data_IF_002510942512
#
_entry.id   IF_002510942512
#
_cell.length_a   1.000
_cell.length_b   1.000
_cell.length_c   1.000
_cell.angle_alpha   90.00
_cell.angle_beta   90.00
_cell.angle_gamma   90.00
#
_symmetry.space_group_name_H-M   'P 1'
#
loop_
_entity.id
_entity.type
_entity.pdbx_description
1 polymer ?
#
# COMPACT_ATOMS: atom_id res chain seq x y z
N UNK A 1 -17.36 5.20 -8.69
CA UNK A 1 -16.03 5.50 -7.50
C UNK A 1 -14.88 5.31 -7.81
N UNK A 2 -13.91 6.19 -7.39
CA UNK A 2 -12.47 5.91 -7.75
C UNK A 2 -11.94 5.26 -6.11
N UNK A 3 -11.54 4.50 -6.13
CA UNK A 3 -10.64 4.09 -4.54
C UNK A 3 -9.29 4.47 -4.91
N UNK A 4 -8.72 5.26 -4.10
CA UNK A 4 -7.17 5.15 -3.76
C UNK A 4 -6.27 3.85 -2.71
N UNK A 5 -5.46 3.19 -3.63
CA UNK A 5 -5.12 2.02 -2.73
C UNK A 5 -4.31 1.07 -3.43
N UNK A 6 -2.91 0.52 -2.82
CA UNK A 6 -2.37 -0.60 -3.57
C UNK A 6 -3.32 -1.83 -3.65
N UNK A 7 -4.54 -2.10 -3.48
CA UNK A 7 -5.08 -3.28 -2.98
C UNK A 7 -6.61 -3.43 -4.17
N UNK A 8 -6.77 -2.11 -5.34
CA UNK A 8 -8.04 -2.03 -6.01
C UNK A 8 -7.67 -3.29 -7.51
N UNK A 9 -9.40 -3.61 -7.81
CA UNK A 9 -9.98 -3.77 -9.13
C UNK A 9 -8.90 -3.58 -10.39
N UNK A 10 -7.78 -3.04 -10.62
CA UNK A 10 -7.52 -2.12 -11.23
C UNK A 10 -6.08 -2.87 -11.68
N UNK A 11 -5.49 -3.19 -13.08
CA UNK A 11 -3.91 -3.93 -13.20
C UNK A 11 -3.34 -2.90 -11.98
N UNK A 12 -2.31 -3.71 -11.29
CA UNK A 12 -1.67 -3.01 -10.09
C UNK A 12 -1.21 -1.54 -10.32
N UNK A 13 -1.53 -0.48 -11.19
CA UNK A 13 -0.86 0.68 -11.49
C UNK A 13 -1.22 1.66 -11.09
N UNK A 14 -1.29 2.03 -10.11
CA UNK A 14 -0.64 3.52 -9.83
C UNK A 14 0.15 4.21 -10.24
N UNK A 15 0.01 4.98 -10.95
CA UNK A 15 1.37 5.52 -12.18
C UNK A 15 2.30 5.88 -10.90
N UNK A 16 3.63 5.38 -11.82
CA UNK A 16 4.78 5.45 -10.93
C UNK A 16 4.60 6.99 -10.18
N UNK A 17 4.30 7.88 -10.16
CA UNK A 17 4.41 9.04 -9.60
C UNK A 17 3.46 9.01 -8.71
N UNK A 18 2.48 8.35 -7.96
CA UNK A 18 1.74 7.96 -6.95
C UNK A 18 2.41 7.06 -5.56
N UNK A 19 3.38 6.31 -5.97
CA UNK A 19 4.37 5.22 -4.94
C UNK A 19 5.19 6.75 -4.36
N UNK A 20 5.26 7.99 -5.49
CA UNK A 20 6.81 8.83 -4.97
C UNK A 20 6.08 10.17 -4.28
N UNK A 21 4.63 10.34 -4.47
CA UNK A 21 3.88 11.21 -3.72
C UNK A 21 3.71 10.81 -2.44
N UNK A 22 2.92 9.32 -2.35
CA UNK A 22 2.73 9.11 -1.09
C UNK A 22 4.14 8.92 -0.36
N UNK A 23 5.38 8.28 -0.73
CA UNK A 23 6.67 8.64 -0.16
C UNK A 23 7.09 9.82 0.31
N UNK A 24 6.12 10.86 -0.82
CA UNK A 24 6.44 12.25 0.06
C UNK A 24 5.77 12.48 1.34
N UNK A 25 4.58 12.47 1.11
CA UNK A 25 3.87 12.74 2.28
C UNK A 25 4.22 11.82 3.44
N UNK A 26 4.16 10.56 3.27
CA UNK A 26 4.87 9.62 4.48
C UNK A 26 6.37 10.63 5.21
N UNK A 27 7.16 10.84 4.47
CA UNK A 27 8.36 11.41 4.95
C UNK A 27 8.31 12.78 5.92
N UNK A 28 7.07 13.81 5.38
CA UNK A 28 6.83 14.97 5.92
C UNK A 28 5.69 14.35 6.95
N UNK A 29 4.92 13.35 7.22
CA UNK A 29 4.08 12.95 8.68
C UNK A 29 5.20 12.53 9.09
N UNK A 30 6.59 11.80 9.31
CA UNK A 30 7.19 11.08 9.62
C UNK A 30 8.34 12.37 10.13
N UNK A 31 8.23 13.41 9.84
CA UNK A 31 9.19 14.69 10.26
C UNK A 31 8.49 15.48 11.41
N UNK A 32 7.37 14.88 11.89
CA UNK A 32 6.63 15.40 12.96
C UNK A 32 6.68 17.07 13.57
N UNK A 33 7.20 17.79 12.46
CA UNK A 33 7.16 18.95 12.46
C UNK A 33 5.41 19.91 12.30
N UNK A 34 5.12 21.02 12.95
CA UNK A 34 3.96 22.05 12.21
C UNK A 34 3.98 22.19 10.92
N UNK A 35 5.19 22.51 10.06
CA UNK A 35 5.00 22.79 8.76
C UNK A 35 5.03 21.65 8.34
N UNK A 36 6.18 20.74 7.96
CA UNK A 36 5.85 19.25 7.61
C UNK A 36 4.23 18.93 7.79
N UNK A 37 3.58 18.67 8.83
CA UNK A 37 2.53 18.47 9.18
C UNK A 37 1.42 18.60 8.53
N UNK A 38 1.35 19.89 8.19
CA UNK A 38 0.73 21.28 7.30
C UNK A 38 1.09 20.51 5.67
N UNK A 39 2.14 20.20 5.29
CA UNK A 39 2.45 19.78 3.98
C UNK A 39 2.02 18.52 3.83
N UNK A 40 1.84 17.59 4.95
CA UNK A 40 1.74 16.46 4.32
C UNK A 40 -0.12 16.18 4.42
N UNK A 41 -0.57 17.02 4.96
CA UNK A 41 -2.25 17.32 4.99
C UNK A 41 -2.68 17.40 3.42
N UNK A 42 -2.10 19.17 2.68
CA UNK A 42 -2.37 19.45 1.68
C UNK A 42 -1.87 18.50 0.42
N UNK A 43 -1.08 17.56 0.91
CA UNK A 43 -0.60 16.88 -0.31
C UNK A 43 -1.72 15.30 -0.04
N UNK A 44 -2.12 15.08 0.87
CA UNK A 44 -3.11 13.87 0.87
C UNK A 44 -4.18 14.82 0.52
N UNK A 45 -4.95 15.95 0.48
CA UNK A 45 -5.69 16.26 -0.14
C UNK A 45 -5.58 16.38 -1.54
N UNK A 46 -4.66 16.95 -2.14
CA UNK A 46 -4.46 16.58 -3.46
C UNK A 46 -4.40 15.10 -4.11
N UNK A 47 -3.50 14.26 -3.43
CA UNK A 47 -3.92 12.74 -4.20
C UNK A 47 -4.69 12.21 -3.85
N UNK A 48 -5.93 12.74 -3.01
CA UNK A 48 -7.19 11.65 -2.95
C UNK A 48 -8.45 12.93 -3.47
N UNK A 49 -7.88 13.83 -4.37
CA UNK A 49 -8.65 14.37 -5.51
C UNK A 49 -9.49 13.70 -5.81
N UNK A 50 -11.25 13.76 -6.28
CA UNK A 50 -11.71 12.97 -7.08
C UNK A 50 -11.86 11.02 -6.70
N UNK A 51 -11.55 10.91 -5.58
CA UNK A 51 -11.79 9.64 -4.54
C UNK A 51 -12.57 10.03 -3.69
N UNK A 52 -13.49 8.58 -3.48
CA UNK A 52 -14.49 8.26 -2.68
C UNK A 52 -13.84 8.15 -1.46
N UNK A 53 -12.97 6.84 -1.44
CA UNK A 53 -12.47 6.36 -0.53
C UNK A 53 -10.77 5.90 -0.83
N UNK A 54 -10.43 5.88 0.72
CA UNK A 54 -9.10 5.02 1.04
C UNK A 54 -9.28 4.04 1.24
N UNK A 55 -8.22 2.74 1.04
CA UNK A 55 -8.03 1.68 1.22
C UNK A 55 -6.59 1.04 1.34
N UNK A 56 -6.03 0.14 2.32
CA UNK A 56 -4.99 -0.53 2.43
C UNK A 56 -3.58 0.61 2.76
N UNK A 57 -2.18 0.36 2.79
CA UNK A 57 -1.25 1.20 3.62
C UNK A 57 -0.84 2.92 2.90
N UNK A 58 -0.80 3.81 2.73
CA UNK A 58 -0.48 4.30 4.36
C UNK A 58 -2.13 4.96 5.02
N UNK A 59 -2.95 4.28 3.68
CA UNK A 59 -4.49 5.41 4.13
C UNK A 59 -4.73 4.65 5.87
N UNK A 60 -4.93 3.25 6.00
CA UNK A 60 -4.93 3.23 6.95
C UNK A 60 -4.44 3.26 8.06
N UNK A 61 -3.24 3.83 8.41
CA UNK A 61 -2.27 4.62 8.97
C UNK A 61 -2.62 6.42 9.73
N UNK A 62 -3.04 6.52 8.45
CA UNK A 62 -3.23 8.10 8.23
C UNK A 62 -4.80 8.55 8.49
N UNK A 63 -4.98 7.55 9.66
CA UNK A 63 -6.80 7.61 9.59
C UNK A 63 -6.97 9.29 10.97
N UNK A 64 -6.29 9.58 11.66
CA UNK A 64 -6.82 10.97 12.00
C UNK A 64 -6.47 12.29 11.08
N UNK A 65 -4.81 12.37 10.30
CA UNK A 65 -5.32 13.01 9.33
C UNK A 65 -6.57 13.14 8.16
N UNK A 66 -7.07 12.20 7.92
CA UNK A 66 -7.92 11.77 6.77
C UNK A 66 -9.05 12.42 7.75
N UNK A 67 -9.24 12.23 9.25
CA UNK A 67 -10.86 12.47 9.51
C UNK A 67 -10.73 14.51 10.15
N UNK A 68 -9.79 14.92 9.96
CA UNK A 68 -9.43 16.29 9.80
C UNK A 68 -9.59 16.42 8.25
N UNK A 69 -9.58 16.11 7.55
CA UNK A 69 -9.73 16.70 6.17
C UNK A 69 -11.14 16.27 5.39
N UNK A 70 -11.18 15.26 6.18
CA UNK A 70 -12.67 14.67 5.41
C UNK A 70 -13.66 14.53 7.04
N UNK A 71 -14.21 15.71 7.75
CA UNK A 71 -14.85 15.58 8.99
C UNK A 71 -16.37 15.12 8.51
N UNK A 72 -16.56 14.45 8.10
CA UNK A 72 -17.63 13.53 7.59
C UNK A 72 -17.39 12.15 7.14
N UNK A 73 -16.18 11.63 6.94
CA UNK A 73 -16.16 10.24 6.41
C UNK A 73 -16.54 9.37 7.68
N UNK A 74 -16.73 8.27 7.47
CA UNK A 74 -16.81 6.95 7.90
C UNK A 74 -15.49 6.04 8.09
N UNK A 75 -15.15 5.28 9.20
CA UNK A 75 -13.90 4.74 8.53
C UNK A 75 -14.35 3.56 8.81
N UNK A 76 -14.14 2.67 8.04
CA UNK A 76 -14.25 1.12 7.90
C UNK A 76 -12.98 0.31 8.48
N UNK A 77 -13.09 -0.68 9.39
CA UNK A 77 -11.98 -1.72 9.89
C UNK A 77 -12.56 -2.84 9.19
N UNK A 78 -11.95 -3.87 8.10
CA UNK A 78 -12.17 -4.71 7.77
C UNK A 78 -10.92 -5.76 8.64
N UNK A 79 -11.97 -7.01 9.48
CA UNK A 79 -11.64 -7.71 10.52
C UNK A 79 -11.53 -9.45 9.97
N UNK A 80 -10.52 -9.99 10.46
CA UNK A 80 -10.71 -11.44 10.22
C UNK A 80 -9.83 -12.17 11.53
N UNK A 81 -9.54 -13.65 11.29
CA UNK A 81 -8.43 -14.24 12.07
C UNK A 81 -7.27 -13.50 12.46
N UNK A 82 -6.50 -12.90 13.51
CA UNK A 82 -5.37 -12.64 13.82
C UNK A 82 -4.42 -13.22 12.78
N UNK A 83 -4.52 -14.76 12.88
CA UNK A 83 -3.64 -15.71 13.24
C UNK A 83 -3.40 -16.12 11.70
N UNK A 84 -4.32 -16.21 10.73
CA UNK A 84 -4.34 -16.13 9.30
C UNK A 84 -4.27 -14.15 8.59
N UNK A 85 -4.52 -13.86 9.71
CA UNK A 85 -3.89 -12.62 8.66
C UNK A 85 -2.37 -11.97 8.82
N UNK A 86 -1.63 -12.49 10.07
CA UNK A 86 0.15 -13.33 10.31
C UNK A 86 0.37 -13.63 9.26
N UNK A 87 -0.21 -15.16 9.00
CA UNK A 87 0.43 -16.18 8.11
C UNK A 87 0.43 -15.32 6.81
N UNK A 88 -0.21 -14.75 6.49
CA UNK A 88 -0.45 -13.53 5.35
C UNK A 88 0.57 -12.70 4.70
N UNK A 89 0.76 -12.43 5.76
CA UNK A 89 1.59 -11.29 5.48
C UNK A 89 2.89 -11.69 5.82
N UNK A 90 3.56 -13.14 6.28
CA UNK A 90 4.79 -14.14 5.62
C UNK A 90 5.29 -13.81 4.50
N UNK A 91 4.27 -13.69 3.32
CA UNK A 91 4.18 -13.81 1.86
C UNK A 91 4.53 -12.53 1.57
N UNK A 92 4.32 -11.50 2.25
CA UNK A 92 4.60 -9.81 1.99
C UNK A 92 6.06 -10.24 2.40
N UNK A 93 6.17 -9.91 3.26
CA UNK A 93 7.56 -10.05 3.86
C UNK A 93 8.71 -10.73 3.37
N UNK A 94 8.37 -12.08 3.26
CA UNK A 94 9.70 -13.16 2.26
C UNK A 94 9.79 -12.25 1.25
N UNK A 95 9.27 -11.47 0.21
CA UNK A 95 9.70 -10.70 -1.07
C UNK A 95 9.92 -9.37 -0.43
N UNK A 96 9.64 -7.90 0.44
CA UNK A 96 10.16 -7.06 0.89
C UNK A 96 11.11 -6.97 1.33
N UNK A 97 11.44 -8.23 2.38
CA UNK A 97 12.32 -8.39 2.96
C UNK A 97 13.84 -9.56 2.40
N UNK A 98 13.69 -9.87 1.07
CA UNK A 98 14.80 -10.31 0.56
C UNK A 98 16.08 -9.32 0.49
N UNK A 99 17.31 -9.71 0.22
CA UNK A 99 18.67 -8.93 0.75
C UNK A 99 18.44 -7.67 -1.15
N UNK A 100 18.51 -8.58 -1.79
CA UNK A 100 18.37 -8.07 -3.29
C UNK A 100 17.22 -7.67 -3.72
N UNK A 101 16.26 -7.64 -3.55
CA UNK A 101 15.17 -7.33 -4.39
C UNK A 101 14.94 -6.05 -4.83
N UNK A 102 15.35 -4.89 -4.10
CA UNK A 102 15.65 -3.74 -4.59
C UNK A 102 16.76 -3.04 -5.48
N UNK A 103 17.63 -4.57 -5.85
CA UNK A 103 18.54 -4.58 -7.16
C UNK A 103 17.33 -5.51 -8.24
N UNK A 104 17.08 -6.04 -8.09
CA UNK A 104 16.27 -6.78 -8.97
C UNK A 104 15.26 -6.14 -9.42
N UNK A 105 14.50 -4.95 -8.69
CA UNK A 105 13.23 -4.05 -9.23
C UNK A 105 14.22 -2.70 -9.95
N UNK A 106 14.89 -2.56 -9.63
CA UNK A 106 15.90 -1.04 -10.11
C UNK A 106 15.56 -0.57 -12.00
N UNK A 107 15.69 -1.53 -12.47
CA UNK A 107 15.58 -1.07 -14.12
C UNK A 107 13.66 -1.22 -14.16
N UNK A 108 12.74 -1.39 -13.27
CA UNK A 108 11.31 -1.36 -13.53
C UNK A 108 10.52 -0.01 -12.99
N UNK A 109 10.99 0.75 -14.12
CA UNK A 109 10.09 2.70 -13.63
C UNK A 109 9.56 2.57 -12.61
N UNK A 110 8.09 1.75 -12.55
CA UNK A 110 7.24 1.46 -11.62
C UNK A 110 7.27 0.90 -10.03
N UNK A 111 8.33 -0.01 -9.58
CA UNK A 111 8.94 -0.80 -9.04
C UNK A 111 10.03 -0.21 -8.18
N UNK A 112 10.73 0.74 -8.48
CA UNK A 112 12.08 0.85 -8.65
C UNK A 112 12.24 1.61 -7.21
N UNK A 113 10.95 2.13 -6.68
CA UNK A 113 10.67 2.82 -5.59
C UNK A 113 9.54 2.21 -4.45
N UNK A 114 9.33 0.77 -4.90
CA UNK A 114 8.75 0.26 -3.97
C UNK A 114 8.99 0.03 -2.44
N UNK A 115 10.37 -0.56 -2.43
CA UNK A 115 11.29 -1.02 -1.27
C UNK A 115 11.59 0.16 -0.16
N UNK A 116 11.94 0.95 -1.22
CA UNK A 116 11.92 2.52 0.14
C UNK A 116 10.96 2.87 0.14
N UNK A 117 9.52 2.27 -0.22
CA UNK A 117 8.36 3.16 0.14
C UNK A 117 7.84 2.25 1.12
N UNK A 118 7.96 1.01 0.96
CA UNK A 118 7.92 -0.53 1.91
C UNK A 118 8.85 0.52 3.47
N UNK A 119 10.01 0.94 3.17
CA UNK A 119 10.35 1.01 4.45
C UNK A 119 9.62 2.33 4.94
N UNK A 120 9.00 3.50 4.47
CA UNK A 120 8.87 4.25 5.34
C UNK A 120 7.56 4.41 5.42
N UNK A 121 6.68 2.96 5.02
CA UNK A 121 5.76 2.65 5.62
C UNK A 121 6.03 1.32 6.97
N UNK A 122 7.28 1.19 7.20
CA UNK A 122 7.72 0.50 8.59
C UNK A 122 7.64 1.31 9.42
N UNK A 123 8.94 2.90 8.82
CA UNK A 123 9.00 3.56 10.54
C UNK A 123 7.78 3.87 10.39
N UNK A 124 6.88 4.21 9.86
CA UNK A 124 5.20 4.59 10.46
C UNK A 124 4.24 3.42 11.48
N UNK A 125 4.92 2.38 10.87
CA UNK A 125 4.28 1.19 11.68
C UNK A 125 5.18 1.23 12.90
N UNK A 126 6.31 1.34 13.26
CA UNK A 126 6.89 1.81 14.34
C UNK A 126 6.61 2.92 15.12
N UNK A 127 6.11 3.93 14.55
CA UNK A 127 5.78 4.96 15.20
C UNK A 127 4.39 5.12 15.90
N UNK A 128 3.48 4.64 15.25
CA UNK A 128 2.13 3.74 15.71
C UNK A 128 1.81 2.62 16.86
N UNK A 129 2.53 1.69 16.03
CA UNK A 129 2.35 -0.09 17.16
C UNK A 129 3.78 0.11 17.92
N UNK A 130 4.51 0.80 17.97
CA UNK A 130 5.75 0.41 18.29
C UNK A 130 6.44 -1.25 17.56
N UNK A 131 6.20 -1.75 16.11
CA UNK A 131 6.59 -2.60 15.83
C UNK A 131 6.75 -2.41 14.34
N UNK A 132 8.54 -3.00 13.73
CA UNK A 132 8.36 -2.71 12.33
C UNK A 132 8.41 -3.90 12.01
N UNK A 133 7.44 -5.01 12.81
CA UNK A 133 7.16 -6.11 11.54
C UNK A 133 5.96 -6.34 12.74
N UNK A 134 5.16 -6.11 11.70
CA UNK A 134 3.67 -6.87 11.46
C UNK A 134 3.42 -8.24 11.92
N UNK A 135 2.61 -8.40 13.43
CA UNK A 135 2.89 -9.38 14.15
C UNK A 135 1.29 -9.17 14.63
N UNK A 136 0.29 -10.51 14.88
CA UNK A 136 -0.86 -10.35 15.49
C UNK A 136 -1.19 -9.79 16.41
N UNK A 137 -0.11 -9.22 17.19
CA UNK A 137 -0.04 -7.91 18.22
C UNK A 137 -0.58 -6.72 17.51
N UNK A 138 0.45 -6.50 17.01
CA UNK A 138 0.45 -5.43 15.59
C UNK A 138 -1.04 -4.96 15.44
N UNK A 139 -1.99 -6.19 15.08
CA UNK A 139 -3.49 -6.41 14.31
C UNK A 139 -4.33 -6.30 15.49
N UNK A 140 -3.91 -6.47 16.19
CA UNK A 140 -5.07 -5.97 17.73
C UNK A 140 -4.78 -4.37 18.45
N UNK A 141 -3.46 -3.86 18.26
CA UNK A 141 -3.09 -2.62 18.66
C UNK A 141 -3.81 -1.56 17.87
N UNK A 142 -3.84 -1.87 16.19
CA UNK A 142 -4.31 -1.43 15.13
C UNK A 142 -5.94 -1.00 15.76
N UNK A 143 -6.76 -2.66 16.14
CA UNK A 143 -8.01 -2.18 16.30
C UNK A 143 -8.15 -1.07 17.32
N UNK A 144 -7.25 -1.84 18.77
CA UNK A 144 -7.68 -0.38 20.07
C UNK A 144 -7.19 0.28 19.62
N UNK A 145 -6.31 1.15 18.46
CA UNK A 145 -5.65 2.40 18.15
C UNK A 145 -6.62 3.15 17.58
N UNK A 146 -8.00 2.78 16.41
CA UNK A 146 -8.70 2.88 15.88
C UNK A 146 -10.14 3.25 16.75
N UNK A 147 -9.99 2.44 18.15
CA UNK A 147 -11.19 2.78 18.64
C UNK A 147 -10.91 4.28 19.61
N UNK A 148 -9.52 4.29 19.95
CA UNK A 148 -9.47 5.18 20.85
C UNK A 148 -9.18 6.47 19.26
N UNK A 149 -8.98 6.97 18.65
CA UNK A 149 -8.91 7.96 17.12
C UNK A 149 -10.37 8.55 16.64
N UNK A 150 -11.13 7.00 16.73
CA UNK A 150 -12.16 7.85 15.88
C UNK A 150 -13.12 7.37 16.95
N UNK A 151 -13.98 8.10 16.58
CA UNK A 151 -15.52 8.61 17.04
C UNK A 151 -16.44 6.86 16.70
N UNK A 152 -17.17 6.44 17.89
CA UNK A 152 -17.76 5.24 18.29
C UNK A 152 -18.67 5.31 16.98
N UNK A 153 -19.82 6.16 16.43
CA UNK A 153 -20.52 6.68 15.21
C UNK A 153 -20.22 6.50 14.00
N UNK A 154 -19.12 7.15 13.91
CA UNK A 154 -18.40 6.52 12.95
C UNK A 154 -16.82 5.85 12.93
N UNK A 155 -17.11 4.74 13.28
CA UNK A 155 -16.19 3.64 13.34
C UNK A 155 -16.96 2.37 13.55
N UNK A 156 -16.89 1.33 11.88
CA UNK A 156 -17.36 0.14 11.41
C UNK A 156 -16.53 -0.84 11.74
N UNK A 157 -16.50 -1.80 12.25
CA UNK A 157 -15.57 -3.60 11.89
C UNK A 157 -16.52 -4.15 10.86
N UNK A 158 -15.68 -4.51 10.10
CA UNK A 158 -16.45 -5.31 8.88
C UNK A 158 -16.23 -6.78 8.58
N UNK A 159 -16.80 -7.74 8.62
CA UNK A 159 -16.08 -9.09 8.11
C UNK A 159 -16.39 -8.91 6.75
N UNK A 160 -15.83 -9.18 5.89
CA UNK A 160 -15.76 -9.48 4.51
C UNK A 160 -16.45 -10.41 3.77
N UNK A 161 -16.60 -11.47 4.67
CA UNK A 161 -17.28 -12.64 4.35
C UNK A 161 -18.95 -12.33 4.77
N UNK A 162 -19.28 -11.15 5.63
CA UNK A 162 -20.61 -11.11 5.46
C UNK A 162 -21.27 -10.52 4.51
N UNK A 163 -20.50 -9.75 3.33
CA UNK A 163 -20.90 -9.70 2.28
C UNK A 163 -21.62 -7.92 1.92
N UNK A 164 -22.59 -7.91 1.22
CA UNK A 164 -22.65 -6.12 0.85
C UNK A 164 -23.54 -5.57 2.42
N UNK A 165 -24.74 -6.43 2.63
CA UNK A 165 -25.14 -6.24 3.58
C UNK A 165 -24.75 -5.00 4.54
N UNK A 166 -24.38 -5.69 5.59
CA UNK A 166 -23.93 -4.84 6.93
C UNK A 166 -22.66 -3.40 5.74
N UNK A 167 -22.22 -3.52 5.00
CA UNK A 167 -21.72 -2.50 4.63
C UNK A 167 -22.26 -1.44 3.64
N UNK A 168 -23.57 -1.86 3.20
CA UNK A 168 -24.05 -1.21 2.53
C UNK A 168 -25.05 -0.27 4.01
N UNK A 169 -25.49 -1.17 4.32
CA UNK A 169 -26.50 -0.61 5.76
C UNK A 169 -25.19 0.63 6.48
N UNK A 170 -24.19 0.29 6.79
CA UNK A 170 -23.05 1.58 7.52
C UNK A 170 -22.60 2.28 6.73
N UNK A 171 -22.97 2.61 5.22
CA UNK A 171 -22.76 3.27 4.26
C UNK A 171 -24.34 4.25 3.99
N UNK A 172 -25.56 3.51 4.78
CA UNK A 172 -26.55 4.10 4.21
C UNK A 172 -26.74 4.09 2.30
N UNK A 173 -26.58 2.99 2.00
CA UNK A 173 -26.35 2.69 0.73
C UNK A 173 -27.31 1.34 0.42
N UNK A 174 -27.92 1.24 -1.20
CA UNK A 174 -28.61 0.32 -0.99
C UNK A 174 -28.07 -0.92 -1.76
N UNK A 175 -27.98 -1.86 -1.73
CA UNK A 175 -27.16 -3.83 -2.00
C UNK A 175 -27.79 -3.68 -3.41
N UNK A 176 -26.26 -3.75 -4.02
CA UNK A 176 -26.07 -4.07 -5.66
C UNK A 176 -27.15 -4.95 -5.44
N UNK A 177 -28.17 -5.28 -6.69
CA UNK A 177 -28.71 -6.51 -6.94
C UNK A 177 -28.13 -7.65 -7.94
N UNK A 178 -27.11 -7.28 -8.61
CA UNK A 178 -26.48 -7.97 -9.86
C UNK A 178 -24.83 -8.12 -10.02
N UNK A 179 -24.34 -7.43 -8.75
CA UNK A 179 -23.37 -7.54 -8.31
C UNK A 179 -22.81 -8.59 -7.14
N UNK A 180 -21.61 -9.69 -7.44
CA UNK A 180 -21.58 -10.53 -6.09
C UNK A 180 -20.63 -9.92 -5.10
N UNK A 181 -20.87 -10.18 -4.00
CA UNK A 181 -19.21 -9.00 -3.32
C UNK A 181 -17.71 -9.47 -3.65
N UNK A 182 -17.18 -8.79 -3.95
CA UNK A 182 -15.88 -8.96 -4.55
C UNK A 182 -14.75 -9.94 -3.74
N UNK A 183 -14.50 -10.82 -4.49
CA UNK A 183 -13.52 -11.95 -3.80
C UNK A 183 -12.19 -12.02 -4.49
N UNK A 184 -11.11 -11.05 -4.08
CA UNK A 184 -9.98 -10.80 -4.95
C UNK A 184 -8.81 -10.81 -4.07
N UNK A 185 -7.56 -10.51 -4.20
CA UNK A 185 -6.54 -10.68 -3.54
C UNK A 185 -6.18 -12.00 -2.64
N UNK A 186 -6.28 -12.79 -3.34
CA UNK A 186 -6.07 -14.23 -2.14
C UNK A 186 -4.32 -14.42 -2.49
N UNK A 187 -3.66 -15.24 -1.08
CA UNK A 187 -2.47 -15.47 -0.93
C UNK A 187 -1.76 -15.76 -2.10
N UNK A 188 -2.17 -16.83 -2.77
CA UNK A 188 -1.83 -16.93 -4.09
C UNK A 188 -1.71 -16.14 -5.25
N UNK A 189 -2.31 -14.68 -5.51
CA UNK A 189 -1.95 -13.71 -6.43
C UNK A 189 -0.66 -12.93 -6.03
N UNK A 190 -0.77 -13.00 -4.22
CA UNK A 190 0.82 -12.38 -4.03
C UNK A 190 2.04 -12.52 -4.38
N UNK A 191 1.68 -13.98 -4.42
CA UNK A 191 3.31 -15.06 -4.91
C UNK A 191 3.43 -14.87 -6.27
N UNK A 192 2.25 -14.55 -6.99
CA UNK A 192 2.39 -14.67 -8.50
C UNK A 192 2.76 -13.26 -9.29
N UNK A 193 2.03 -12.29 -8.48
CA UNK A 193 2.62 -10.20 -8.34
C UNK A 193 4.03 -10.46 -8.45
N UNK A 194 4.54 -11.35 -7.30
CA UNK A 194 6.38 -11.43 -6.99
C UNK A 194 6.97 -11.80 -7.72
N UNK A 195 7.02 -13.08 -8.37
CA UNK A 195 7.21 -13.57 -9.07
C UNK A 195 7.14 -13.06 -10.69
N UNK A 196 6.22 -12.46 -11.34
CA UNK A 196 5.98 -11.82 -11.97
C UNK A 196 7.08 -10.28 -12.66
N UNK A 197 7.12 -9.61 -11.31
CA UNK A 197 7.83 -8.43 -10.96
C UNK A 197 9.72 -8.98 -11.15
N UNK A 198 9.96 -10.13 -10.37
CA UNK A 198 11.25 -10.52 -9.66
C UNK A 198 11.84 -10.99 -11.31
N UNK A 199 10.95 -11.66 -12.06
CA UNK A 199 10.93 -12.31 -13.65
C UNK A 199 11.39 -10.97 -14.28
N UNK A 200 10.32 -10.15 -14.84
CA UNK A 200 10.16 -8.89 -15.24
C UNK A 200 12.03 -7.67 -15.19
N UNK A 201 12.08 -7.55 -13.76
CA UNK A 201 13.36 -7.12 -13.09
C UNK A 201 14.47 -7.78 -13.83
N UNK A 202 14.71 -9.10 -14.02
CA UNK A 202 15.78 -10.24 -14.32
C UNK A 202 16.06 -9.90 -15.77
N UNK A 203 14.97 -10.02 -16.30
CA UNK A 203 14.83 -9.89 -17.98
C UNK A 203 15.51 -8.28 -18.73
N UNK A 204 15.21 -7.49 -17.55
CA UNK A 204 15.70 -6.08 -18.18
C UNK A 204 17.19 -6.01 -17.69
N UNK A 205 17.41 -6.41 -16.44
CA UNK A 205 18.83 -6.38 -16.24
C UNK A 205 19.63 -7.13 -17.52
N UNK A 206 18.90 -8.55 -17.86
CA UNK A 206 19.68 -9.74 -19.29
C UNK A 206 20.03 -8.84 -20.28
N UNK A 207 19.11 -8.07 -20.22
CA UNK A 207 19.20 -7.21 -21.41
C UNK A 207 20.06 -5.49 -21.77
N UNK A 208 20.09 -5.06 -20.62
CA UNK A 208 20.72 -3.74 -20.59
C UNK A 208 21.95 -4.45 -19.77
N UNK A 209 22.67 -5.15 -19.45
CA UNK A 209 23.95 -6.22 -19.39
C UNK A 209 24.46 -6.36 -20.60
N UNK A 210 23.68 -7.00 -21.75
CA UNK A 210 23.84 -7.34 -23.09
C UNK A 210 24.12 -6.37 -24.15
N UNK A 211 23.31 -5.09 -23.69
CA UNK A 211 23.34 -4.17 -24.22
C UNK A 211 24.76 -3.73 -24.44
N UNK A 212 25.06 -3.25 -23.03
CA UNK A 212 26.16 -2.34 -22.25
C UNK A 212 27.75 -3.10 -22.87
N UNK A 213 27.41 -4.49 -22.59
CA UNK A 213 28.33 -5.15 -23.37
C UNK A 213 29.01 -5.59 -24.79
N UNK A 214 27.56 -5.46 -25.50
CA UNK A 214 27.80 -5.13 -27.16
C UNK A 214 28.39 -3.81 -26.98
N UNK A 215 28.26 -2.74 -26.75
CA UNK A 215 28.97 -1.24 -27.00
C UNK A 215 30.06 -1.37 -26.30
N UNK A 216 30.05 -1.67 -25.64
CA UNK A 216 31.81 -2.07 -24.72
C UNK A 216 32.29 -2.37 -25.99
N UNK A 217 32.49 -4.14 -26.31
CA UNK A 217 33.47 -4.63 -27.47
C UNK A 217 33.68 -3.93 -28.94
N UNK A 218 31.92 -3.05 -29.11
CA UNK A 218 32.04 -2.37 -30.38
C UNK A 218 32.79 -1.30 -30.45
N UNK A 219 32.99 -0.66 -29.06
CA UNK A 219 34.21 0.35 -28.79
C UNK A 219 35.66 -0.01 -28.67
N UNK A 220 35.54 -0.88 -28.17
CA UNK A 220 37.36 -1.48 -28.32
C UNK A 220 37.69 -2.00 -29.58
N UNK A 221 36.96 -2.44 -30.15
CA UNK A 221 37.27 -2.96 -31.61
C UNK A 221 37.03 -1.86 -32.82
N UNK A 222 36.91 -0.77 -32.48
CA UNK A 222 36.52 0.69 -33.26
C UNK A 222 37.82 1.40 -32.76
N UNK A 223 38.62 0.85 -31.18
CA UNK A 223 40.20 1.62 -31.75
C UNK A 223 41.17 1.08 -31.87
N UNK A 224 41.25 -0.24 -32.94
CA UNK A 224 42.05 -1.07 -33.48
C UNK A 224 41.99 -0.79 -34.57
#
# INVERSE_FOLDING_TARGET
>A
MAQSGMGGHKPPWAPPSQIKAWGKILKHWLARTAPDRSAALELMAHELDGYAAITDCPGGQLVPELLELYPTAKVICTVRDPIKWEKSLDQVRGFTLMWCIQAILLPLPGMRHFISYCTLLRDQWVEIYGEAIPTRQTYLRHISWLKEVVPEDRLMFFDVRDGWEPLCEALGKEIPKDLPFPHVNDGDAIGEVAKFHIRRGLTRWAFILAVTAAAVAYTVQSKF
#
